data_IF_284551988404
#
_entry.id   IF_284551988404
#
_cell.length_a   1.000
_cell.length_b   1.000
_cell.length_c   1.000
_cell.angle_alpha   90.00
_cell.angle_beta   90.00
_cell.angle_gamma   90.00
#
_symmetry.space_group_name_H-M   'P 1'
#
loop_
_entity.id
_entity.type
_entity.pdbx_description
1 polymer ?
#
# COMPACT_ATOMS: atom_id res chain seq x y z
N UNK A 1 -21.30 -53.25 40.79
CA UNK A 1 -20.48 -52.62 39.74
C UNK A 1 -19.37 -52.21 39.88
N UNK A 2 -18.02 -53.00 39.93
CA UNK A 2 -16.89 -52.96 40.38
C UNK A 2 -15.78 -51.73 39.90
N UNK A 3 -15.16 -51.35 40.91
CA UNK A 3 -14.05 -50.09 40.44
C UNK A 3 -13.09 -49.92 39.51
N UNK A 4 -12.73 -51.32 39.04
CA UNK A 4 -12.11 -52.06 37.87
C UNK A 4 -13.25 -51.30 37.05
N UNK A 5 -14.09 -51.42 36.41
CA UNK A 5 -14.65 -51.06 35.28
C UNK A 5 -14.62 -49.32 34.96
N UNK A 6 -14.65 -48.74 36.11
CA UNK A 6 -14.37 -47.23 36.09
C UNK A 6 -12.42 -46.66 35.91
N UNK A 7 -11.82 -47.61 36.57
CA UNK A 7 -10.28 -47.49 36.26
C UNK A 7 -10.01 -48.16 34.52
N UNK A 8 -10.34 -48.66 34.14
CA UNK A 8 -9.74 -48.85 33.05
C UNK A 8 -10.49 -48.02 31.62
N UNK A 9 -11.81 -46.97 32.17
CA UNK A 9 -12.28 -46.09 31.32
C UNK A 9 -11.21 -44.62 31.39
N UNK A 10 -10.61 -44.90 32.47
CA UNK A 10 -9.97 -43.83 33.06
C UNK A 10 -8.68 -43.55 32.31
N UNK A 11 -8.03 -45.07 32.09
CA UNK A 11 -6.78 -45.53 31.15
C UNK A 11 -6.92 -44.70 29.97
N UNK A 12 -8.04 -45.47 29.49
CA UNK A 12 -8.27 -45.46 28.19
C UNK A 12 -8.61 -44.07 27.49
N UNK A 13 -9.25 -43.05 28.51
CA UNK A 13 -9.42 -41.35 28.28
C UNK A 13 -7.78 -40.53 28.59
N UNK A 14 -7.25 -41.07 28.76
CA UNK A 14 -5.72 -40.44 29.40
C UNK A 14 -4.76 -40.74 28.20
N UNK A 15 -5.01 -42.05 27.58
CA UNK A 15 -4.11 -42.52 26.25
C UNK A 15 -4.32 -41.37 25.20
N UNK A 16 -5.69 -40.81 25.02
CA UNK A 16 -6.37 -39.91 23.65
C UNK A 16 -6.08 -39.02 23.71
N UNK A 17 -5.37 -38.65 24.93
CA UNK A 17 -5.29 -36.71 25.18
C UNK A 17 -3.96 -36.22 25.25
N UNK A 18 -2.61 -37.87 25.09
CA UNK A 18 -1.38 -37.40 24.13
C UNK A 18 -0.83 -37.51 23.14
N UNK A 19 -1.85 -37.66 21.76
CA UNK A 19 -1.57 -37.37 20.37
C UNK A 19 -1.97 -36.48 19.85
N UNK A 20 -1.71 -35.42 20.31
CA UNK A 20 -1.96 -33.97 20.02
C UNK A 20 -0.22 -32.78 19.94
N UNK A 21 0.64 -33.52 19.64
CA UNK A 21 1.66 -33.12 19.34
C UNK A 21 1.78 -32.51 17.38
N UNK A 22 0.91 -31.35 17.69
CA UNK A 22 1.16 -30.08 16.10
C UNK A 22 2.80 -30.28 16.33
N UNK A 23 3.37 -31.40 15.39
CA UNK A 23 4.12 -30.99 14.56
C UNK A 23 4.30 -29.64 14.57
N UNK A 24 5.01 -28.71 14.86
CA UNK A 24 4.81 -27.45 14.67
C UNK A 24 5.70 -27.59 13.25
N UNK A 25 4.83 -27.16 11.87
CA UNK A 25 5.16 -27.43 10.54
C UNK A 25 6.53 -26.19 10.40
N UNK A 26 7.70 -27.44 10.47
CA UNK A 26 8.82 -26.65 9.98
C UNK A 26 8.86 -25.76 9.17
N UNK A 27 9.21 -24.24 9.70
CA UNK A 27 9.46 -23.07 8.56
C UNK A 27 9.96 -23.53 7.17
N UNK A 28 8.82 -23.83 6.17
CA UNK A 28 9.14 -24.04 4.60
C UNK A 28 10.30 -22.76 4.54
N UNK A 29 11.59 -23.01 4.25
CA UNK A 29 12.88 -22.22 3.64
C UNK A 29 12.67 -22.09 2.16
N UNK A 30 11.23 -21.34 1.57
CA UNK A 30 11.30 -21.09 0.53
C UNK A 30 12.57 -20.35 0.06
N UNK A 31 13.17 -20.68 -1.50
CA UNK A 31 14.68 -20.73 -2.19
C UNK A 31 14.24 -19.15 -2.02
N UNK A 32 14.52 -17.82 -1.38
CA UNK A 32 14.49 -16.38 -2.11
C UNK A 32 14.59 -16.66 -3.30
N UNK A 33 14.17 -16.81 -4.68
CA UNK A 33 14.27 -16.40 -5.74
C UNK A 33 14.10 -14.87 -6.00
N UNK A 34 15.14 -14.08 -6.99
CA UNK A 34 14.41 -12.89 -6.95
C UNK A 34 13.65 -11.80 -7.14
N UNK A 35 12.60 -12.80 -7.44
CA UNK A 35 11.20 -12.14 -7.46
C UNK A 35 10.53 -12.02 -6.06
N UNK A 36 10.87 -13.17 -5.48
CA UNK A 36 10.02 -13.14 -4.11
C UNK A 36 10.23 -11.80 -2.86
N UNK A 37 12.04 -11.19 -3.80
CA UNK A 37 12.59 -10.18 -2.75
C UNK A 37 11.77 -8.70 -3.32
N UNK A 38 11.56 -8.59 -4.57
CA UNK A 38 10.63 -7.55 -5.18
C UNK A 38 9.42 -7.69 -4.53
N UNK A 39 8.61 -8.47 -4.42
CA UNK A 39 7.40 -8.51 -4.11
C UNK A 39 7.33 -8.24 -2.33
N UNK A 40 8.16 -8.94 -1.58
CA UNK A 40 8.40 -8.37 -0.27
C UNK A 40 8.55 -6.89 -0.16
N UNK A 41 9.58 -6.55 -1.07
CA UNK A 41 10.14 -4.87 -1.20
C UNK A 41 8.52 -3.78 -1.37
N UNK A 42 7.69 -4.26 -2.18
CA UNK A 42 6.56 -3.70 -3.04
C UNK A 42 5.51 -4.03 -1.64
N UNK A 43 5.31 -5.28 -0.94
CA UNK A 43 4.74 -5.24 0.82
C UNK A 43 5.45 -4.54 1.70
N UNK A 44 6.61 -4.16 1.84
CA UNK A 44 7.12 -3.14 2.78
C UNK A 44 6.34 -1.73 2.74
N UNK A 45 6.17 -1.21 0.91
CA UNK A 45 5.70 0.12 0.41
C UNK A 45 4.40 0.05 0.65
N UNK A 46 3.51 -1.05 0.95
CA UNK A 46 2.03 -1.06 0.85
C UNK A 46 1.94 -0.92 2.48
N UNK A 47 2.77 -1.69 3.44
CA UNK A 47 2.29 -1.63 4.65
C UNK A 47 2.85 -0.37 4.68
N UNK A 48 3.66 0.32 4.67
CA UNK A 48 4.24 1.59 5.11
C UNK A 48 3.20 2.95 4.58
N UNK A 49 2.16 2.62 3.93
CA UNK A 49 0.82 3.10 3.57
C UNK A 49 0.04 3.14 4.65
N UNK A 50 -0.61 1.84 4.49
CA UNK A 50 -0.99 1.22 5.79
C UNK A 50 -0.70 1.21 7.31
N UNK A 51 0.51 1.56 8.01
CA UNK A 51 0.62 1.80 8.85
C UNK A 51 0.45 3.62 9.15
N UNK A 52 0.33 4.04 7.67
CA UNK A 52 0.09 5.95 8.19
C UNK A 52 -1.74 5.85 8.18
N UNK A 53 -2.36 5.15 7.40
CA UNK A 53 -3.87 4.63 7.72
C UNK A 53 -4.44 4.27 9.19
N UNK A 54 -3.80 3.52 9.58
CA UNK A 54 -4.14 2.90 10.86
C UNK A 54 -3.30 3.55 11.82
N UNK A 55 -2.57 4.75 11.71
CA UNK A 55 -2.08 5.49 12.74
C UNK A 55 -2.88 6.98 12.72
N UNK A 56 -4.03 6.79 11.73
CA UNK A 56 -4.44 7.97 11.88
C UNK A 56 -4.31 9.09 11.01
N UNK A 57 -2.96 9.03 10.10
CA UNK A 57 -2.18 9.75 9.58
C UNK A 57 -2.79 9.65 8.00
N UNK A 58 -3.57 8.96 7.93
CA UNK A 58 -4.03 9.08 6.08
C UNK A 58 -5.15 8.24 6.33
N UNK A 59 -5.64 8.12 4.82
CA UNK A 59 -7.30 7.36 4.41
C UNK A 59 -8.23 8.38 5.21
N UNK A 60 -9.27 7.97 5.46
CA UNK A 60 -10.40 8.65 4.96
C UNK A 60 -10.91 9.55 6.58
N UNK A 61 -10.78 11.10 6.41
CA UNK A 61 -10.79 12.16 7.59
C UNK A 61 -11.84 11.85 8.61
N UNK A 62 -12.75 11.45 8.25
CA UNK A 62 -13.77 11.13 9.16
C UNK A 62 -13.67 10.20 10.21
N UNK A 63 -12.15 9.00 9.97
CA UNK A 63 -12.13 8.11 10.83
C UNK A 63 -10.99 8.38 11.48
N UNK A 64 -9.89 9.52 10.94
CA UNK A 64 -8.20 9.55 11.62
C UNK A 64 -8.76 10.04 12.98
N UNK A 65 -9.27 10.46 13.46
CA UNK A 65 -9.05 11.11 14.93
C UNK A 65 -9.61 10.12 15.58
N UNK A 66 -10.43 9.41 15.21
CA UNK A 66 -11.00 7.68 16.50
C UNK A 66 -9.61 7.10 16.18
N UNK A 67 -9.23 6.61 15.26
CA UNK A 67 -7.87 5.85 14.52
C UNK A 67 -6.56 6.47 15.59
N UNK A 68 -6.10 7.49 15.84
CA UNK A 68 -5.35 7.99 16.36
C UNK A 68 -5.41 7.99 18.15
N UNK A 69 -6.64 8.00 18.52
CA UNK A 69 -7.32 7.62 20.19
C UNK A 69 -7.66 6.21 20.42
N UNK A 70 -7.72 5.35 19.77
CA UNK A 70 -8.13 4.33 20.15
C UNK A 70 -7.06 3.21 20.41
N UNK A 71 -6.93 2.74 21.63
CA UNK A 71 -6.69 1.89 21.94
C UNK A 71 -4.69 2.33 23.04
N UNK A 72 -5.00 3.59 22.84
CA UNK A 72 -3.82 4.70 24.04
C UNK A 72 -3.76 4.22 25.24
N UNK A 73 -5.29 3.79 26.01
CA UNK A 73 -5.56 3.58 27.70
C UNK A 73 -4.97 1.89 27.49
N UNK A 74 -4.56 0.96 26.94
CA UNK A 74 -4.29 -0.21 26.45
C UNK A 74 -2.63 -0.49 26.98
N UNK A 75 -2.54 -0.95 28.22
CA UNK A 75 -0.95 -1.63 28.47
C UNK A 75 -0.65 -2.46 27.17
N UNK A 76 1.40 -1.96 26.50
CA UNK A 76 1.99 -2.08 25.91
C UNK A 76 2.72 -4.04 26.65
N UNK A 77 1.69 -4.94 26.32
CA UNK A 77 1.58 -6.18 26.76
C UNK A 77 1.77 -6.70 25.61
N UNK A 78 2.15 -7.70 24.68
CA UNK A 78 1.86 -8.60 23.68
C UNK A 78 0.93 -9.64 24.10
N UNK A 79 1.17 -10.10 25.56
CA UNK A 79 -0.25 -11.46 26.17
C UNK A 79 -1.12 -11.00 26.02
N UNK A 80 -1.08 -9.63 26.77
CA UNK A 80 -2.58 -8.57 27.36
C UNK A 80 -3.02 -8.48 25.82
N UNK A 81 -2.34 -8.18 24.72
CA UNK A 81 -3.16 -8.02 23.68
C UNK A 81 -3.78 -8.72 22.81
N UNK A 82 -3.14 -9.81 23.07
CA UNK A 82 -3.08 -11.28 22.12
C UNK A 82 -4.55 -11.95 22.83
N UNK A 83 -4.63 -11.72 24.41
CA UNK A 83 -6.17 -12.15 25.01
C UNK A 83 -7.08 -11.40 24.49
N UNK A 84 -6.90 -9.86 24.38
CA UNK A 84 -8.50 -8.79 24.21
C UNK A 84 -8.41 -9.41 22.42
N UNK A 85 -7.99 -10.13 21.14
CA UNK A 85 -7.85 -10.23 20.07
C UNK A 85 -8.40 -11.40 19.93
N UNK A 86 -8.29 -12.45 21.05
CA UNK A 86 -8.60 -13.87 21.12
C UNK A 86 -10.26 -14.06 21.86
N UNK A 87 -10.12 -13.63 22.53
CA UNK A 87 -11.86 -13.83 23.34
C UNK A 87 -12.49 -13.14 22.56
N UNK A 88 -13.99 -14.24 22.67
CA UNK A 88 -14.90 -14.07 21.92
C UNK A 88 -15.81 -12.98 22.32
N UNK A 89 -15.75 -12.68 23.57
CA UNK A 89 -16.32 -11.60 24.46
C UNK A 89 -15.66 -10.60 24.49
N UNK A 90 -14.60 -10.28 23.87
CA UNK A 90 -13.71 -9.19 24.11
C UNK A 90 -13.86 -8.10 22.79
N UNK A 91 -14.02 -7.06 23.61
CA UNK A 91 -14.28 -5.55 23.03
C UNK A 91 -13.24 -5.35 22.08
N UNK A 92 -13.00 -6.25 20.98
CA UNK A 92 -11.94 -6.01 20.24
C UNK A 92 -11.55 -4.77 19.23
N UNK A 93 -13.10 -4.00 19.55
CA UNK A 93 -12.92 -2.69 18.90
C UNK A 93 -12.33 -1.93 19.81
N UNK A 94 -11.78 -2.13 20.85
CA UNK A 94 -10.99 -1.20 21.91
C UNK A 94 -9.75 -0.89 21.38
N UNK A 95 -9.09 -2.13 20.43
CA UNK A 95 -7.67 -1.81 19.79
C UNK A 95 -7.69 -1.62 18.32
N UNK A 96 -8.36 -2.48 18.01
CA UNK A 96 -8.38 -2.80 16.66
C UNK A 96 -9.02 -1.38 15.14
N UNK A 97 -8.54 -1.27 14.42
CA UNK A 97 -9.30 -0.57 13.19
C UNK A 97 -9.74 -1.76 12.39
N UNK A 98 -10.62 -1.39 12.40
CA UNK A 98 -11.68 -2.29 11.57
C UNK A 98 -12.33 -1.31 10.54
N UNK A 99 -12.11 -0.63 9.92
CA UNK A 99 -12.54 -0.21 8.29
C UNK A 99 -13.00 -0.70 7.50
N UNK A 100 -13.58 -1.57 6.85
CA UNK A 100 -13.85 -2.12 5.73
C UNK A 100 -13.51 -1.62 3.98
N UNK A 101 -12.82 0.02 3.97
CA UNK A 101 -12.20 0.53 3.40
C UNK A 101 -10.69 0.71 3.56
N UNK A 102 -10.58 -0.24 4.58
CA UNK A 102 -8.94 -0.38 3.97
C UNK A 102 -8.40 -2.00 3.80
N UNK A 103 -9.98 -2.96 3.49
CA UNK A 103 -9.49 -4.16 3.09
C UNK A 103 -8.98 -4.01 1.97
N UNK A 104 -9.33 -3.58 0.89
CA UNK A 104 -8.28 -3.45 -0.43
C UNK A 104 -6.92 -3.27 -0.39
N UNK A 105 -6.33 -2.24 0.77
CA UNK A 105 -5.22 -2.52 1.11
C UNK A 105 -4.10 -3.58 1.41
N UNK A 106 -4.89 -4.17 2.57
CA UNK A 106 -5.07 -5.81 3.26
C UNK A 106 -4.70 -6.64 2.35
N UNK A 107 -5.69 -6.93 1.32
CA UNK A 107 -5.71 -7.70 0.44
C UNK A 107 -4.51 -7.47 -0.85
N UNK A 108 -3.73 -6.37 -1.10
CA UNK A 108 -2.76 -6.31 -2.14
C UNK A 108 -1.92 -6.56 -1.40
N UNK A 109 -1.61 -6.45 0.28
CA UNK A 109 -0.48 -6.38 1.28
C UNK A 109 -0.17 -8.33 1.39
N UNK A 110 -1.17 -9.40 1.22
CA UNK A 110 -1.76 -9.81 1.54
C UNK A 110 -1.28 -10.97 0.16
N UNK A 111 -1.12 -10.56 -0.90
CA UNK A 111 -1.17 -11.14 -2.51
C UNK A 111 0.39 -10.54 -2.59
N UNK A 112 1.17 -9.86 -2.02
CA UNK A 112 2.77 -9.80 -2.40
C UNK A 112 3.35 -10.29 -1.47
N UNK A 113 2.94 -10.27 -0.06
CA UNK A 113 4.01 -10.65 1.26
C UNK A 113 2.68 -10.98 2.32
N UNK A 114 2.33 -12.41 2.02
CA UNK A 114 1.78 -13.50 3.07
C UNK A 114 1.77 -12.84 4.35
N UNK A 115 2.82 -13.02 4.85
CA UNK A 115 3.68 -12.57 6.09
C UNK A 115 3.37 -11.55 6.79
N UNK A 116 3.59 -10.14 6.05
CA UNK A 116 3.09 -9.10 6.31
C UNK A 116 1.67 -8.96 6.34
N UNK A 117 0.60 -9.62 6.01
CA UNK A 117 -0.58 -9.58 6.08
C UNK A 117 -0.75 -8.94 7.44
N UNK A 118 -1.53 -7.56 8.12
CA UNK A 118 -2.25 -7.92 9.14
C UNK A 118 -3.52 -8.81 9.24
N UNK A 119 -3.49 -10.04 9.02
CA UNK A 119 -4.25 -11.43 9.30
C UNK A 119 -3.75 -12.49 9.70
N UNK A 120 -3.29 -12.78 10.51
CA UNK A 120 -2.67 -14.03 10.71
C UNK A 120 -3.60 -15.30 10.55
N UNK A 121 -3.13 -15.84 9.29
CA UNK A 121 -3.55 -17.25 8.45
C UNK A 121 -4.13 -16.90 7.45
N UNK A 122 -4.82 -18.43 6.98
CA UNK A 122 -4.99 -17.98 5.16
C UNK A 122 -6.40 -16.85 5.25
N UNK A 123 -6.64 -16.09 4.49
CA UNK A 123 -7.48 -15.01 4.30
C UNK A 123 -8.89 -15.37 4.49
N UNK A 124 -8.89 -16.81 4.09
CA UNK A 124 -10.01 -17.79 4.28
C UNK A 124 -10.43 -18.05 6.17
N UNK A 125 -9.48 -18.21 6.65
CA UNK A 125 -9.95 -18.30 8.46
C UNK A 125 -9.81 -17.54 9.45
N UNK A 126 -9.16 -15.86 9.20
CA UNK A 126 -9.04 -14.79 10.24
C UNK A 126 -9.03 -13.88 9.30
N UNK A 127 -10.24 -13.06 10.08
CA UNK A 127 -10.77 -11.67 10.24
C UNK A 127 -10.09 -10.78 10.85
N UNK A 128 -9.08 -11.26 11.70
CA UNK A 128 -8.47 -10.30 12.34
C UNK A 128 -7.37 -9.99 12.28
N UNK A 129 -6.85 -8.68 12.34
CA UNK A 129 -4.89 -8.56 12.55
C UNK A 129 -4.08 -9.26 13.62
N UNK A 130 -2.92 -9.15 13.09
CA UNK A 130 -1.82 -10.38 13.37
C UNK A 130 -1.67 -9.46 14.99
N UNK A 131 -1.16 -10.35 15.97
CA UNK A 131 -1.77 -9.42 17.37
C UNK A 131 -0.31 -8.69 17.45
N UNK A 132 0.84 -8.47 16.93
CA UNK A 132 2.13 -8.24 16.63
C UNK A 132 2.08 -6.54 16.31
N UNK A 133 0.98 -6.65 14.92
CA UNK A 133 0.94 -5.51 14.31
C UNK A 133 -0.06 -4.33 15.04
N UNK A 134 -0.85 -4.94 15.95
CA UNK A 134 -1.66 -4.07 16.70
C UNK A 134 -1.24 -3.59 17.69
N UNK A 135 -0.03 -4.48 18.12
CA UNK A 135 0.94 -4.17 19.48
C UNK A 135 1.76 -2.96 18.87
N UNK A 136 2.75 -3.35 17.96
CA UNK A 136 3.60 -2.78 16.86
C UNK A 136 2.41 -0.61 16.88
N UNK A 137 1.27 -1.15 16.51
CA UNK A 137 0.43 0.19 15.89
C UNK A 137 0.13 0.82 17.78
N UNK A 138 -0.10 0.13 18.50
CA UNK A 138 -0.21 0.44 19.65
C UNK A 138 1.06 1.36 20.69
N UNK A 139 2.46 0.81 20.34
CA UNK A 139 3.30 1.38 20.78
C UNK A 139 3.76 2.98 20.03
N UNK A 140 3.09 2.69 18.59
CA UNK A 140 3.81 3.94 17.62
C UNK A 140 2.58 5.14 17.96
N UNK A 141 1.26 4.43 17.95
CA UNK A 141 0.68 5.58 19.29
C UNK A 141 1.19 6.37 19.81
N UNK A 142 1.46 5.45 21.35
CA UNK A 142 1.38 6.06 22.40
C UNK A 142 3.18 6.99 22.27
N UNK A 143 4.09 6.78 21.40
CA UNK A 143 5.19 7.76 21.26
C UNK A 143 4.67 8.97 20.54
N UNK A 144 3.77 9.21 19.81
CA UNK A 144 3.08 9.87 19.06
C UNK A 144 2.67 11.17 20.10
N UNK A 145 1.87 10.04 20.35
CA UNK A 145 1.06 11.30 21.63
C UNK A 145 1.85 11.58 22.76
N UNK A 146 2.94 11.15 22.99
CA UNK A 146 3.93 11.37 24.17
C UNK A 146 4.86 12.27 23.19
N UNK A 147 4.96 12.67 22.39
CA UNK A 147 5.94 13.18 21.62
C UNK A 147 7.69 12.86 21.48
N UNK A 148 7.21 11.76 21.72
CA UNK A 148 8.73 10.72 21.82
C UNK A 148 9.09 10.21 20.69
N UNK A 149 10.38 10.00 20.40
CA UNK A 149 11.12 9.98 18.89
C UNK A 149 12.02 8.88 19.40
N UNK A 150 12.00 7.79 18.59
CA UNK A 150 13.28 6.73 18.76
C UNK A 150 14.17 6.64 17.61
N UNK A 151 15.11 5.99 18.17
CA UNK A 151 16.55 6.43 17.36
C UNK A 151 16.49 5.47 16.90
N UNK A 152 16.44 5.61 15.41
CA UNK A 152 16.64 4.21 14.49
C UNK A 152 18.02 3.47 14.39
N UNK A 153 18.61 4.85 14.18
CA UNK A 153 20.28 3.85 14.54
C UNK A 153 21.02 3.18 16.13
N UNK A 154 20.02 3.54 16.86
CA UNK A 154 20.04 2.59 18.36
C UNK A 154 19.70 1.64 17.95
N UNK A 155 18.05 1.43 17.53
CA UNK A 155 17.47 0.15 17.55
C UNK A 155 18.69 -0.81 16.79
N UNK A 156 18.86 -0.43 15.32
CA UNK A 156 19.87 -1.41 14.51
C UNK A 156 21.13 -1.94 15.17
N UNK A 157 21.63 -1.23 15.79
CA UNK A 157 23.08 -1.26 16.49
C UNK A 157 22.86 -2.12 17.84
N UNK A 158 21.81 -2.28 18.78
CA UNK A 158 21.43 -3.82 19.60
C UNK A 158 20.21 -4.13 19.08
N UNK A 159 20.58 -4.75 17.59
CA UNK A 159 19.74 -5.79 17.12
C UNK A 159 19.86 -7.33 17.97
N UNK A 160 20.86 -7.44 18.39
CA UNK A 160 21.23 -9.09 19.57
C UNK A 160 20.28 -8.11 21.05
N UNK A 161 19.64 -7.33 21.22
CA UNK A 161 19.32 -6.95 22.46
C UNK A 161 17.46 -7.12 21.92
N UNK A 162 17.02 -6.90 21.21
CA UNK A 162 16.11 -6.98 20.66
C UNK A 162 15.50 -7.86 19.83
N UNK A 163 16.17 -8.86 19.68
CA UNK A 163 16.15 -10.41 19.13
C UNK A 163 16.26 -11.21 20.05
N UNK A 164 16.27 -10.98 21.26
CA UNK A 164 16.53 -11.70 23.09
C UNK A 164 15.70 -11.37 23.69
N UNK A 165 14.26 -12.00 24.13
CA UNK A 165 13.22 -11.56 25.02
C UNK A 165 13.59 -11.78 26.64
N UNK A 166 15.33 -12.86 27.19
CA UNK A 166 15.52 -12.83 28.22
C UNK A 166 16.61 -11.80 28.24
N UNK A 167 17.08 -10.95 27.91
CA UNK A 167 18.51 -10.33 28.10
C UNK A 167 17.80 -8.63 28.16
N UNK A 168 18.09 -8.59 29.32
CA UNK A 168 17.85 -6.65 30.10
C UNK A 168 18.48 -6.26 29.29
N UNK A 169 18.25 -5.05 28.99
CA UNK A 169 19.21 -3.70 28.42
C UNK A 169 19.42 -2.84 30.07
N UNK A 170 20.95 -2.79 29.97
CA UNK A 170 21.56 -1.59 30.53
C UNK A 170 20.72 -0.11 30.78
N UNK A 171 21.04 0.91 31.35
CA UNK A 171 20.67 1.81 31.15
C UNK A 171 20.81 2.97 30.46
N UNK A 172 22.18 2.77 29.59
CA UNK A 172 22.77 3.18 28.61
C UNK A 172 22.17 2.96 27.15
N UNK A 173 22.33 1.09 27.02
CA UNK A 173 21.44 0.92 25.70
C UNK A 173 19.84 1.16 25.54
N UNK A 174 19.21 1.66 27.25
CA UNK A 174 17.74 2.05 26.58
C UNK A 174 17.47 3.71 26.65
N UNK A 175 18.83 4.43 27.31
CA UNK A 175 18.72 6.13 27.08
C UNK A 175 18.81 5.69 25.51
N UNK A 176 20.15 4.87 24.71
CA UNK A 176 20.46 5.45 23.34
C UNK A 176 19.58 5.27 22.40
N UNK A 177 18.26 4.29 22.74
CA UNK A 177 17.59 3.42 22.08
C UNK A 177 16.23 4.77 22.23
N UNK A 178 16.01 5.09 23.47
CA UNK A 178 15.13 6.48 24.02
C UNK A 178 13.87 5.39 24.40
N UNK A 179 14.10 4.24 24.80
CA UNK A 179 13.15 3.34 25.19
C UNK A 179 12.43 3.31 26.34
N UNK A 180 11.21 2.66 26.92
CA UNK A 180 11.20 2.36 28.24
C UNK A 180 11.50 1.20 28.53
N UNK A 181 10.96 0.38 29.49
CA UNK A 181 11.65 -1.27 29.89
C UNK A 181 10.13 -2.07 29.21
N UNK A 182 8.51 -1.25 29.41
CA UNK A 182 7.48 -1.96 28.76
C UNK A 182 7.96 -1.94 27.48
N UNK A 183 8.42 -0.59 26.35
CA UNK A 183 8.74 -0.95 25.30
C UNK A 183 9.54 -1.72 24.71
N UNK A 184 10.47 -1.70 25.07
CA UNK A 184 11.87 -2.66 24.84
C UNK A 184 11.00 -3.98 24.96
N UNK A 185 10.69 -4.60 25.97
CA UNK A 185 9.66 -5.88 26.26
C UNK A 185 8.90 -6.41 24.90
N UNK A 186 7.90 -5.26 25.02
CA UNK A 186 6.93 -5.55 23.80
C UNK A 186 7.67 -5.57 22.35
N UNK A 187 8.74 -4.69 22.08
CA UNK A 187 9.36 -5.12 20.61
C UNK A 187 10.00 -6.10 20.56
N UNK A 188 10.65 -6.93 21.62
CA UNK A 188 11.47 -8.17 21.80
C UNK A 188 10.22 -9.04 21.52
N UNK A 189 9.38 -9.34 22.31
CA UNK A 189 8.21 -10.16 22.04
C UNK A 189 7.66 -9.84 20.56
N UNK A 190 7.28 -9.04 19.90
CA UNK A 190 7.23 -8.75 18.50
C UNK A 190 8.25 -9.00 17.58
N UNK A 191 9.60 -8.89 17.95
CA UNK A 191 10.78 -9.27 16.60
C UNK A 191 10.87 -10.25 17.00
N UNK A 192 10.81 -11.38 18.48
CA UNK A 192 11.22 -12.65 18.72
C UNK A 192 9.48 -13.47 17.63
N UNK A 193 8.53 -13.08 17.88
CA UNK A 193 7.13 -13.53 17.30
C UNK A 193 7.04 -13.49 15.29
N UNK A 194 7.63 -12.10 15.38
CA UNK A 194 7.73 -11.98 13.89
C UNK A 194 9.19 -11.20 13.41
N UNK A 195 10.54 -12.10 13.36
CA UNK A 195 11.52 -11.81 13.19
C UNK A 195 11.57 -10.54 11.66
N UNK A 196 10.68 -10.84 10.56
CA UNK A 196 10.81 -9.48 9.37
C UNK A 196 10.29 -8.49 9.90
N UNK A 197 9.55 -7.88 10.75
CA UNK A 197 9.46 -6.90 11.44
C UNK A 197 10.61 -6.04 11.47
N UNK A 198 11.43 -6.54 12.14
CA UNK A 198 13.06 -6.39 12.61
C UNK A 198 14.03 -5.57 10.99
N UNK A 199 13.62 -6.35 10.38
CA UNK A 199 14.39 -6.59 8.53
C UNK A 199 13.41 -5.43 8.28
N UNK A 200 12.15 -5.37 8.22
CA UNK A 200 11.46 -4.00 8.02
C UNK A 200 11.72 -2.68 8.35
N UNK A 201 13.12 -2.80 9.71
CA UNK A 201 13.45 -1.30 10.11
C UNK A 201 14.16 -0.11 9.26
N UNK A 202 14.80 -1.13 8.38
CA UNK A 202 15.66 -0.70 7.29
C UNK A 202 15.03 0.07 5.99
N UNK A 203 13.36 -0.54 5.43
CA UNK A 203 12.92 -0.46 4.53
C UNK A 203 12.61 1.15 4.36
N UNK A 204 13.52 1.84 3.36
CA UNK A 204 13.03 3.39 2.77
C UNK A 204 11.84 3.97 3.20
N UNK A 205 10.59 3.14 2.64
CA UNK A 205 9.73 3.87 3.11
C UNK A 205 8.44 3.53 4.23
N UNK A 206 8.74 2.53 4.84
CA UNK A 206 8.31 2.03 6.32
C UNK A 206 9.29 3.74 7.06
N UNK A 207 10.87 4.04 7.14
CA UNK A 207 11.21 4.58 7.27
C UNK A 207 10.73 6.26 7.21
N UNK A 208 10.27 6.42 5.82
CA UNK A 208 9.67 7.69 5.08
C UNK A 208 8.55 7.97 6.27
N UNK A 209 7.63 6.95 6.17
CA UNK A 209 6.25 6.67 6.75
C UNK A 209 6.07 7.11 8.22
N UNK A 210 7.42 6.41 9.16
CA UNK A 210 7.65 6.74 10.82
C UNK A 210 7.91 8.03 10.66
N UNK A 211 8.82 8.48 9.99
CA UNK A 211 9.72 9.71 9.98
C UNK A 211 8.84 10.70 9.76
N UNK A 212 7.41 11.16 8.93
CA UNK A 212 6.74 12.12 8.71
C UNK A 212 5.60 11.69 9.86
N UNK A 213 4.96 10.73 10.45
CA UNK A 213 4.28 10.96 11.44
C UNK A 213 4.86 11.33 12.96
N UNK A 214 6.53 12.22 12.77
CA UNK A 214 7.05 12.24 14.01
C UNK A 214 7.57 10.58 14.88
N UNK A 215 7.85 9.77 14.70
CA UNK A 215 8.25 8.85 15.33
C UNK A 215 9.93 8.54 15.46
N UNK A 216 10.35 9.06 14.64
CA UNK A 216 11.66 8.28 14.24
C UNK A 216 12.43 9.53 15.04
N UNK A 217 13.96 9.75 15.63
CA UNK A 217 14.73 11.18 14.88
C UNK A 217 15.28 11.49 14.20
N UNK A 218 15.87 12.89 14.03
CA UNK A 218 16.00 13.17 12.80
C UNK A 218 17.87 12.95 12.67
N UNK A 219 18.16 11.91 12.23
CA UNK A 219 19.48 11.57 12.51
C UNK A 219 19.91 10.90 11.09
N UNK A 220 21.28 11.31 10.25
CA UNK A 220 22.00 10.95 9.73
C UNK A 220 21.33 9.23 8.46
N UNK A 221 21.71 8.63 9.17
CA UNK A 221 20.79 7.32 8.88
C UNK A 221 19.29 7.02 8.24
N UNK A 222 18.62 7.91 8.98
CA UNK A 222 17.25 8.17 8.89
C UNK A 222 16.74 9.22 7.61
N UNK A 223 17.63 9.89 7.52
CA UNK A 223 17.84 10.89 5.91
C UNK A 223 18.36 9.96 4.71
N UNK A 224 19.21 9.43 5.01
CA UNK A 224 20.04 8.37 3.66
C UNK A 224 18.89 7.45 3.70
N UNK A 225 18.39 6.80 4.44
CA UNK A 225 17.07 5.82 4.25
C UNK A 225 16.04 6.48 3.24
N UNK A 226 15.83 7.56 4.09
CA UNK A 226 14.46 8.46 3.15
C UNK A 226 14.45 8.28 1.82
N UNK A 227 15.92 8.96 2.00
CA UNK A 227 16.43 9.60 0.27
C UNK A 227 16.14 8.54 -0.59
N UNK A 228 16.07 7.04 -0.14
CA UNK A 228 15.82 6.23 -0.73
C UNK A 228 14.53 6.08 -0.98
N UNK A 229 13.54 6.59 -1.19
CA UNK A 229 12.08 6.23 -0.56
C UNK A 229 11.36 6.61 -2.06
N UNK A 230 12.22 6.44 -2.91
CA UNK A 230 11.83 7.00 -4.32
C UNK A 230 11.99 5.79 -5.66
N UNK A 231 11.32 5.94 -6.85
CA UNK A 231 11.12 4.82 -7.67
C UNK A 231 12.13 5.65 -9.12
N UNK A 232 13.43 5.67 -9.10
CA UNK A 232 13.93 5.92 -10.04
C UNK A 232 14.52 5.27 -11.49
N UNK A 233 14.34 3.66 -11.20
CA UNK A 233 14.45 2.21 -12.00
C UNK A 233 12.67 1.66 -12.34
N UNK A 234 12.10 2.95 -12.22
CA UNK A 234 10.55 2.07 -12.53
C UNK A 234 10.08 3.33 -13.74
N UNK A 235 10.62 3.24 -14.70
CA UNK A 235 10.38 4.63 -15.85
C UNK A 235 9.03 3.75 -17.01
N UNK A 236 8.00 4.59 -16.97
CA UNK A 236 7.40 4.72 -18.08
C UNK A 236 7.55 4.12 -19.07
N UNK A 237 7.48 3.23 -20.14
CA UNK A 237 7.35 2.55 -21.57
C UNK A 237 6.32 3.44 -22.29
N UNK A 238 6.54 4.57 -23.61
CA UNK A 238 5.67 4.54 -24.64
C UNK A 238 5.08 3.05 -25.21
N UNK A 239 4.10 3.36 -25.12
CA UNK A 239 2.92 2.61 -25.61
C UNK A 239 2.59 2.51 -27.19
N UNK A 240 2.78 3.75 -28.01
CA UNK A 240 2.52 3.82 -29.26
C UNK A 240 4.10 4.44 -29.60
N UNK A 241 4.91 4.32 -30.72
CA UNK A 241 6.04 4.82 -31.70
C UNK A 241 5.93 6.02 -32.28
N UNK A 242 4.94 7.04 -31.89
CA UNK A 242 5.04 8.29 -31.56
C UNK A 242 6.53 9.12 -31.78
N UNK A 243 6.89 9.56 -32.46
CA UNK A 243 7.99 10.22 -32.75
C UNK A 243 7.80 11.91 -32.26
N UNK A 244 6.83 12.20 -32.43
CA UNK A 244 6.65 13.80 -31.97
C UNK A 244 6.97 14.09 -30.34
N UNK A 245 7.79 14.85 -30.67
CA UNK A 245 8.58 15.76 -29.67
C UNK A 245 7.72 16.74 -28.59
N UNK A 246 6.76 17.12 -29.92
CA UNK A 246 5.77 17.89 -28.93
C UNK A 246 4.43 17.42 -28.90
N UNK A 247 4.35 16.23 -28.81
CA UNK A 247 2.81 15.06 -28.11
C UNK A 247 2.23 15.34 -26.82
N UNK A 248 1.14 15.61 -26.35
CA UNK A 248 0.84 15.94 -25.12
C UNK A 248 1.00 14.14 -24.82
N UNK A 249 1.20 14.21 -23.48
CA UNK A 249 1.23 12.73 -22.57
C UNK A 249 0.91 12.25 -21.43
N UNK A 250 -0.01 11.02 -21.91
CA UNK A 250 -0.89 10.82 -20.85
C UNK A 250 0.09 9.40 -19.81
N UNK A 251 -0.06 9.29 -18.90
CA UNK A 251 0.50 8.38 -18.45
C UNK A 251 -0.02 7.10 -17.39
N UNK A 252 0.16 5.82 -17.61
CA UNK A 252 -0.94 5.25 -17.00
C UNK A 252 -0.19 4.34 -15.87
N UNK A 253 -0.15 4.94 -14.67
CA UNK A 253 0.22 4.32 -13.27
C UNK A 253 -0.18 3.68 -12.60
N UNK A 254 -0.16 2.24 -12.47
CA UNK A 254 -0.38 1.26 -11.68
C UNK A 254 0.04 1.12 -9.73
N UNK A 255 -1.35 1.42 -9.03
CA UNK A 255 -0.99 1.65 -7.75
C UNK A 255 -1.82 0.83 -6.75
N UNK A 256 -0.80 0.36 -6.54
CA UNK A 256 -1.68 -0.56 -4.70
C UNK A 256 -3.06 -1.46 -5.88
N UNK A 257 -2.35 -2.36 -6.59
CA UNK A 257 -2.81 -3.10 -7.12
C UNK A 257 -2.73 -4.76 -7.30
N UNK A 258 -3.30 -6.24 -7.31
CA UNK A 258 -2.79 -7.23 -7.39
C UNK A 258 -2.84 -7.45 -9.01
N UNK A 259 -2.74 -7.00 -10.01
CA UNK A 259 -2.73 -7.14 -10.93
C UNK A 259 -1.37 -7.24 -11.67
N UNK A 260 -0.55 -7.58 -10.90
CA UNK A 260 0.71 -8.10 -11.62
C UNK A 260 1.35 -9.04 -10.70
N UNK A 261 2.15 -10.19 -10.70
CA UNK A 261 2.66 -11.24 -10.49
C UNK A 261 4.00 -11.38 -10.19
N UNK A 262 4.72 -11.55 -9.47
CA UNK A 262 6.19 -11.77 -9.14
C UNK A 262 7.10 -12.73 -10.32
N UNK A 263 7.89 -11.91 -10.98
CA UNK A 263 8.72 -13.13 -12.21
C UNK A 263 10.09 -12.96 -11.89
N UNK A 264 10.77 -13.79 -12.65
CA UNK A 264 12.15 -13.63 -12.82
C UNK A 264 13.30 -12.49 -12.15
N UNK A 265 12.85 -11.74 -13.10
CA UNK A 265 13.29 -10.28 -13.64
C UNK A 265 12.75 -9.37 -13.27
N UNK A 266 11.51 -9.06 -12.27
CA UNK A 266 10.22 -8.05 -12.08
C UNK A 266 8.99 -8.53 -11.85
N UNK A 267 8.21 -7.74 -12.08
CA UNK A 267 6.79 -7.99 -12.06
C UNK A 267 6.04 -8.30 -13.47
N UNK A 268 5.24 -9.01 -13.61
CA UNK A 268 4.47 -9.33 -15.23
C UNK A 268 3.39 -9.10 -14.93
N UNK A 269 2.56 -7.96 -15.65
CA UNK A 269 1.42 -7.90 -15.96
C UNK A 269 0.39 -8.52 -16.03
N UNK A 270 -0.76 -8.22 -15.60
CA UNK A 270 -1.67 -9.37 -15.84
C UNK A 270 -2.70 -9.32 -17.23
N UNK A 271 -3.13 -9.66 -18.25
CA UNK A 271 -3.87 -9.90 -19.09
C UNK A 271 -5.19 -8.44 -19.06
N UNK A 272 -5.41 -8.58 -17.55
CA UNK A 272 -6.85 -8.13 -17.33
C UNK A 272 -6.64 -6.30 -16.99
N UNK A 273 -4.69 -5.97 -16.51
CA UNK A 273 -4.69 -4.88 -16.51
C UNK A 273 -4.22 -4.31 -17.97
N UNK A 274 -3.68 -4.84 -18.91
CA UNK A 274 -3.73 -4.62 -20.40
C UNK A 274 -4.45 -4.32 -20.89
N UNK A 275 -5.34 -5.39 -20.46
CA UNK A 275 -6.94 -4.75 -21.17
C UNK A 275 -7.63 -3.47 -20.94
N UNK A 276 -7.46 -3.30 -19.16
CA UNK A 276 -7.66 -2.39 -18.67
C UNK A 276 -7.07 -0.88 -19.58
N UNK A 277 -5.60 -1.35 -19.51
CA UNK A 277 -5.25 0.53 -19.76
C UNK A 277 -5.58 0.45 -21.77
N UNK A 278 -5.66 -0.21 -21.93
CA UNK A 278 -6.04 -0.04 -23.75
C UNK A 278 -7.60 0.29 -24.16
N UNK A 279 -8.34 -0.37 -23.16
CA UNK A 279 -9.51 0.16 -23.01
C UNK A 279 -9.32 1.70 -22.54
N UNK A 280 -8.69 2.25 -21.50
CA UNK A 280 -9.11 3.43 -21.15
C UNK A 280 -8.53 4.37 -22.35
N UNK A 281 -7.10 4.11 -22.65
CA UNK A 281 -6.55 4.58 -24.00
C UNK A 281 -7.63 5.09 -25.24
N UNK A 282 -8.38 3.85 -25.58
CA UNK A 282 -9.26 3.79 -26.72
C UNK A 282 -10.66 4.75 -26.20
N UNK A 283 -10.92 4.62 -25.19
CA UNK A 283 -12.05 5.69 -24.83
C UNK A 283 -11.84 7.07 -24.22
N UNK A 284 -10.60 7.31 -23.99
CA UNK A 284 -10.03 9.09 -24.17
C UNK A 284 -10.07 9.29 -25.60
N UNK A 285 -9.21 8.69 -26.57
CA UNK A 285 -9.08 8.67 -27.86
C UNK A 285 -10.88 9.09 -28.52
N UNK A 286 -11.42 8.37 -28.25
CA UNK A 286 -12.69 8.20 -29.03
C UNK A 286 -13.77 9.55 -28.10
N UNK A 287 -13.46 9.75 -26.76
CA UNK A 287 -14.19 11.11 -25.97
C UNK A 287 -13.21 12.76 -26.77
N UNK A 288 -12.18 12.41 -26.84
CA UNK A 288 -11.73 13.49 -27.58
C UNK A 288 -12.09 13.42 -28.94
N UNK A 289 -12.27 12.71 -29.56
CA UNK A 289 -12.72 12.70 -31.29
C UNK A 289 -14.24 13.42 -31.24
N UNK A 290 -15.29 12.70 -30.12
CA UNK A 290 -16.31 13.21 -29.81
C UNK A 290 -16.42 14.32 -29.63
N UNK A 291 -15.81 15.26 -28.74
CA UNK A 291 -15.68 16.78 -28.52
C UNK A 291 -15.07 17.67 -29.78
N UNK A 292 -13.78 17.10 -30.61
CA UNK A 292 -13.38 17.73 -31.56
C UNK A 292 -14.71 17.51 -32.65
N UNK A 293 -15.27 16.53 -33.00
CA UNK A 293 -16.06 16.56 -33.74
C UNK A 293 -17.22 17.61 -33.40
N UNK A 294 -18.18 17.94 -32.26
CA UNK A 294 -18.76 18.76 -31.44
C UNK A 294 -18.34 20.04 -31.93
N UNK A 295 -17.10 20.50 -31.84
CA UNK A 295 -16.59 21.75 -31.38
C UNK A 295 -16.41 21.99 -33.73
N UNK A 296 -16.48 21.61 -33.95
CA UNK A 296 -16.38 21.16 -35.68
C UNK A 296 -17.24 21.54 -35.97
N UNK A 297 -18.94 20.67 -36.04
CA UNK A 297 -20.50 21.12 -36.16
C UNK A 297 -20.58 22.13 -35.44
N UNK A 298 -19.93 22.74 -34.54
CA UNK A 298 -20.52 24.45 -33.80
C UNK A 298 -20.34 26.34 -35.29
N UNK A 299 -18.46 25.20 -35.96
CA UNK A 299 -17.88 25.90 -36.70
C UNK A 299 -18.46 26.14 -38.24
N UNK A 300 -19.20 24.58 -38.54
CA UNK A 300 -19.81 24.05 -39.77
C UNK A 300 -21.00 24.47 -39.66
N UNK A 301 -21.07 25.68 -39.92
CA UNK A 301 -22.39 26.75 -40.41
C UNK A 301 -21.41 27.12 -41.94
N UNK A 302 -20.29 26.87 -41.81
CA UNK A 302 -19.33 27.61 -43.01
C UNK A 302 -18.44 26.24 -43.68
N UNK A 303 -18.48 25.95 -45.11
CA UNK A 303 -17.98 24.59 -45.34
C UNK A 303 -16.75 23.71 -44.91
N UNK A 304 -16.60 22.91 -43.76
CA UNK A 304 -15.64 22.34 -43.66
C UNK A 304 -15.24 20.32 -43.49
N UNK A 305 -15.29 19.92 -44.69
CA UNK A 305 -14.86 18.50 -45.03
C UNK A 305 -13.56 18.69 -44.40
N UNK A 306 -12.83 19.26 -44.77
CA UNK A 306 -11.52 19.49 -44.87
C UNK A 306 -10.61 19.83 -43.09
N UNK A 307 -11.54 20.33 -42.92
CA UNK A 307 -11.07 20.49 -40.97
C UNK A 307 -11.14 19.90 -39.81
N UNK A 308 -12.41 18.56 -39.99
CA UNK A 308 -12.23 17.50 -39.57
C UNK A 308 -11.40 16.63 -39.75
N UNK A 309 -11.25 16.66 -40.90
CA UNK A 309 -10.07 15.68 -41.32
C UNK A 309 -8.50 16.02 -40.52
N UNK A 310 -8.03 17.07 -40.85
CA UNK A 310 -7.46 17.65 -40.40
C UNK A 310 -6.86 17.76 -39.18
N UNK A 311 -8.00 18.11 -38.18
CA UNK A 311 -8.17 17.99 -36.73
C UNK A 311 -7.99 16.44 -35.92
N UNK A 312 -8.67 15.49 -36.67
CA UNK A 312 -8.73 14.01 -36.57
C UNK A 312 -7.39 13.18 -36.95
N UNK A 313 -6.42 13.82 -37.77
CA UNK A 313 -4.92 13.42 -38.00
C UNK A 313 -3.97 14.32 -37.08
N UNK A 314 -4.45 15.53 -36.59
CA UNK A 314 -3.54 16.37 -35.63
C UNK A 314 -3.74 15.57 -34.29
N UNK A 315 -5.15 15.48 -33.87
CA UNK A 315 -5.27 14.83 -32.65
C UNK A 315 -3.97 13.41 -32.34
N UNK A 316 -4.38 12.45 -33.70
CA UNK A 316 -4.13 11.13 -32.85
C UNK A 316 -2.13 11.27 -33.46
N UNK A 317 -1.65 11.89 -34.07
CA UNK A 317 0.13 12.51 -34.02
C UNK A 317 0.47 13.26 -32.79
N UNK A 318 -0.63 14.32 -32.02
CA UNK A 318 -0.02 14.90 -31.10
C UNK A 318 -0.41 14.45 -29.84
N UNK A 319 -0.80 13.11 -29.52
CA UNK A 319 -1.13 12.24 -27.95
C UNK A 319 -0.04 11.01 -28.28
N UNK A 320 1.10 11.11 -26.95
CA UNK A 320 1.51 10.13 -26.76
C UNK A 320 0.78 9.10 -25.38
N UNK A 321 0.93 8.17 -25.29
CA UNK A 321 0.69 7.06 -24.33
C UNK A 321 1.87 6.34 -23.74
N UNK A 322 1.85 6.62 -22.42
CA UNK A 322 2.70 6.07 -21.49
C UNK A 322 2.20 5.44 -20.60
N UNK A 323 2.68 3.63 -20.14
CA UNK A 323 2.76 2.96 -18.90
C UNK A 323 3.68 2.05 -18.70
N UNK A 324 3.62 2.99 -17.11
CA UNK A 324 4.58 1.40 -16.35
C UNK A 324 3.83 0.09 -16.44
N UNK A 325 4.37 -0.29 -16.70
CA UNK A 325 4.31 -1.76 -16.67
C UNK A 325 5.24 -3.24 -16.38
N UNK A 326 5.75 -1.88 -15.34
CA UNK A 326 7.09 -3.32 -15.07
C UNK A 326 7.18 -3.54 -13.47
N UNK A 327 6.29 -2.82 -12.64
CA UNK A 327 5.93 -3.47 -11.26
C UNK A 327 5.24 -2.25 -10.86
N UNK A 328 3.53 -2.25 -9.96
CA UNK A 328 3.11 -1.80 -9.45
C UNK A 328 3.56 -0.56 -8.32
N UNK A 329 3.32 0.33 -7.95
CA UNK A 329 3.87 1.67 -7.08
C UNK A 329 2.72 1.64 -5.97
N UNK A 330 3.07 2.57 -4.89
CA UNK A 330 2.47 3.22 -4.04
C UNK A 330 2.32 4.81 -4.02
N UNK A 331 0.99 5.00 -4.66
CA UNK A 331 0.89 6.39 -5.49
C UNK A 331 -0.61 6.66 -4.90
N UNK A 332 -0.35 7.73 -3.99
CA UNK A 332 -1.79 8.52 -3.10
C UNK A 332 -1.32 10.02 -3.36
N UNK A 333 -2.15 11.02 -2.96
CA UNK A 333 -2.24 12.12 -3.43
C UNK A 333 -0.72 12.92 -2.61
N UNK A 334 -0.75 12.37 -1.37
CA UNK A 334 0.66 13.19 -0.01
C UNK A 334 1.68 12.79 -1.31
N UNK A 335 2.12 11.59 -2.43
CA UNK A 335 3.19 11.45 -2.63
C UNK A 335 3.36 11.52 -4.47
N UNK A 336 1.81 11.69 -4.77
CA UNK A 336 1.60 11.65 -6.51
C UNK A 336 2.78 12.84 -7.46
N UNK A 337 2.85 13.77 -7.11
CA UNK A 337 3.71 14.89 -8.00
C UNK A 337 5.17 14.51 -7.91
N UNK A 338 5.69 13.71 -6.74
CA UNK A 338 7.05 13.23 -6.60
C UNK A 338 6.59 11.97 -7.13
N UNK A 339 6.06 10.81 -7.40
CA UNK A 339 6.47 9.68 -7.74
C UNK A 339 5.81 9.94 -9.75
N UNK A 340 5.32 10.91 -10.05
CA UNK A 340 5.06 10.93 -11.07
C UNK A 340 6.05 11.87 -12.00
N UNK A 341 7.40 12.71 -11.19
CA UNK A 341 8.37 12.79 -11.65
C UNK A 341 9.56 11.55 -11.55
N UNK A 342 9.32 11.17 -10.54
CA UNK A 342 10.25 10.24 -10.82
C UNK A 342 10.42 9.16 -12.05
N UNK A 343 9.10 8.41 -12.12
CA UNK A 343 8.62 7.36 -13.30
C UNK A 343 8.28 7.62 -14.50
N UNK A 344 7.94 9.03 -14.92
CA UNK A 344 7.15 9.18 -15.97
C UNK A 344 7.59 10.88 -16.03
N UNK A 345 8.24 11.40 -16.54
CA UNK A 345 8.49 13.48 -16.26
C UNK A 345 7.77 13.92 -16.90
N UNK A 346 7.98 13.09 -18.50
CA UNK A 346 7.20 13.82 -19.36
C UNK A 346 6.08 13.85 -19.27
N UNK A 347 5.16 13.64 -18.65
CA UNK A 347 3.48 12.98 -18.22
C UNK A 347 3.05 14.94 -18.25
N UNK A 348 2.37 15.49 -19.33
CA UNK A 348 1.39 16.56 -19.68
C UNK A 348 0.16 15.72 -18.62
N UNK A 349 -0.51 14.88 -17.80
CA UNK A 349 -1.64 14.57 -17.49
C UNK A 349 -1.19 12.56 -16.74
N UNK A 350 -1.70 12.23 -15.70
CA UNK A 350 -1.46 11.35 -15.06
C UNK A 350 -2.60 10.23 -14.67
N UNK A 351 -3.04 8.98 -15.29
CA UNK A 351 -4.33 8.18 -14.48
C UNK A 351 -3.19 7.24 -13.84
N UNK A 352 -3.92 7.17 -12.60
CA UNK A 352 -2.98 6.36 -11.47
C UNK A 352 -4.39 4.90 -11.71
N UNK A 353 -4.25 4.13 -11.51
CA UNK A 353 -5.06 3.04 -12.15
C UNK A 353 -4.89 2.43 -9.94
N UNK A 354 -5.52 2.04 -9.52
CA UNK A 354 -5.77 1.78 -8.15
C UNK A 354 -6.41 0.20 -8.39
N UNK A 355 -6.46 -0.83 -7.17
CA UNK A 355 -6.62 -1.83 -7.62
C UNK A 355 -8.28 -1.79 -6.48
N UNK A 356 -8.53 -2.96 -6.95
CA UNK A 356 -10.00 -2.94 -6.30
C UNK A 356 -10.28 -2.83 -4.93
N UNK A 357 -11.56 -1.81 -4.69
CA UNK A 357 -11.95 -0.89 -3.37
C UNK A 357 -10.63 -0.62 -2.56
N UNK A 358 -9.03 -0.03 -3.84
CA UNK A 358 -8.55 0.42 -2.72
C UNK A 358 -8.84 1.97 -2.83
N UNK A 359 -9.45 2.50 -3.89
CA UNK A 359 -10.29 3.96 -3.67
C UNK A 359 -10.74 4.30 -2.31
N UNK A 360 -11.01 2.86 -1.64
CA UNK A 360 -11.80 3.80 0.00
C UNK A 360 -10.50 4.13 1.06
N UNK A 361 -9.71 3.22 0.59
CA UNK A 361 -8.56 3.33 1.78
C UNK A 361 -7.75 4.53 1.41
N UNK A 362 -7.90 4.89 0.02
CA UNK A 362 -7.27 6.07 -0.07
C UNK A 362 -8.17 7.56 -0.50
N UNK A 363 -7.58 8.86 0.77
CA UNK A 363 -8.54 9.83 0.72
C UNK A 363 -8.10 10.56 -0.48
N UNK A 364 -8.95 10.90 -1.43
CA UNK A 364 -9.00 11.65 -3.05
C UNK A 364 -9.88 12.94 -2.55
N UNK A 365 -9.26 14.00 -2.39
CA UNK A 365 -9.92 15.29 -2.30
C UNK A 365 -10.12 15.43 -3.40
N UNK A 366 -11.58 15.85 -4.45
CA UNK A 366 -12.14 16.14 -5.81
C UNK A 366 -11.59 17.59 -5.82
N UNK A 367 -11.54 18.32 -4.99
CA UNK A 367 -10.87 19.63 -5.14
C UNK A 367 -9.80 20.15 -5.55
N UNK A 368 -9.06 19.65 -4.95
CA UNK A 368 -7.17 19.12 -4.60
C UNK A 368 -6.43 18.10 -5.42
N UNK A 369 -7.26 17.29 -5.68
CA UNK A 369 -5.97 15.89 -5.56
C UNK A 369 -6.28 15.12 -7.34
N UNK A 370 -7.43 15.75 -7.76
CA UNK A 370 -7.95 15.44 -9.09
C UNK A 370 -7.98 16.44 -10.42
N UNK A 371 -7.96 16.80 -11.34
CA UNK A 371 -8.10 17.27 -12.38
C UNK A 371 -10.14 17.67 -11.84
N UNK A 372 -10.35 19.17 -12.51
CA UNK A 372 -9.40 20.26 -12.78
C UNK A 372 -8.41 20.51 -12.10
N UNK A 373 -8.11 20.48 -10.79
CA UNK A 373 -7.11 20.99 -9.67
C UNK A 373 -5.54 20.46 -10.15
N UNK A 374 -5.65 19.42 -10.48
CA UNK A 374 -4.01 18.96 -10.90
C UNK A 374 -4.27 17.56 -12.21
N UNK A 375 -3.04 17.62 -12.97
CA UNK A 375 -3.37 17.20 -14.11
C UNK A 375 -3.28 15.53 -14.13
N UNK A 376 -4.44 15.07 -12.73
CA UNK A 376 -4.11 13.38 -12.67
C UNK A 376 -5.35 13.27 -12.26
N UNK A 377 -5.80 11.67 -12.43
CA UNK A 377 -7.29 11.26 -11.58
C UNK A 377 -6.55 9.78 -11.27
N UNK A 378 -7.46 9.95 -10.23
CA UNK A 378 -7.63 8.28 -9.61
C UNK A 378 -8.90 7.56 -9.99
N UNK A 379 -8.06 6.09 -10.99
CA UNK A 379 -9.74 4.99 -11.33
C UNK A 379 -9.22 3.72 -10.22
N UNK A 380 -10.80 3.48 -9.90
CA UNK A 380 -10.59 1.64 -9.38
C UNK A 380 -10.39 0.83 -10.86
N UNK A 381 -9.40 -0.34 -10.75
CA UNK A 381 -9.54 -1.06 -12.09
C UNK A 381 -10.58 -1.40 -12.30
N UNK A 382 -11.21 -2.22 -11.55
CA UNK A 382 -12.55 -2.69 -11.77
C UNK A 382 -14.05 -1.66 -12.47
N UNK A 383 -13.66 -0.24 -11.97
CA UNK A 383 -14.46 0.23 -12.54
C UNK A 383 -14.27 0.51 -14.10
N UNK A 384 -13.17 0.85 -14.40
CA UNK A 384 -12.51 0.34 -15.82
C UNK A 384 -13.15 -1.17 -16.71
N UNK A 385 -12.93 -1.47 -15.76
CA UNK A 385 -13.10 -2.77 -16.43
C UNK A 385 -14.69 -3.11 -16.68
N UNK A 386 -15.49 -2.47 -15.99
CA UNK A 386 -16.71 -2.53 -15.76
C UNK A 386 -17.61 -1.31 -16.93
N UNK A 387 -16.37 -0.67 -17.41
CA UNK A 387 -16.75 0.99 -18.51
C UNK A 387 -17.31 2.00 -17.82
N UNK A 388 -16.89 2.06 -16.05
CA UNK A 388 -18.27 2.69 -15.53
C UNK A 388 -17.51 4.51 -14.95
N UNK A 389 -16.16 4.46 -16.13
CA UNK A 389 -15.51 5.87 -15.88
C UNK A 389 -15.82 6.78 -17.14
N UNK A 390 -16.70 7.18 -17.34
CA UNK A 390 -17.09 7.46 -18.72
C UNK A 390 -16.54 9.27 -18.31
N UNK A 391 -17.35 9.35 -16.99
CA UNK A 391 -17.05 11.16 -16.67
C UNK A 391 -15.80 11.43 -16.78
N UNK A 392 -15.00 10.44 -16.30
CA UNK A 392 -13.69 10.74 -16.19
C UNK A 392 -12.73 10.46 -17.12
N UNK A 393 -13.04 9.58 -18.48
CA UNK A 393 -13.07 9.88 -19.19
C UNK A 393 -12.91 11.19 -20.16
N UNK A 394 -14.29 11.58 -20.13
CA UNK A 394 -14.63 12.85 -20.90
C UNK A 394 -13.61 13.96 -20.47
N UNK A 395 -13.47 13.88 -19.08
CA UNK A 395 -13.13 14.90 -18.27
C UNK A 395 -11.16 15.14 -18.98
N UNK A 396 -10.96 13.79 -19.31
CA UNK A 396 -9.49 13.80 -20.01
C UNK A 396 -9.40 14.41 -21.16
N UNK A 397 -10.60 13.81 -22.22
CA UNK A 397 -10.69 14.24 -23.00
C UNK A 397 -10.92 15.85 -23.66
N UNK A 398 -11.72 16.13 -22.32
CA UNK A 398 -11.58 18.15 -22.46
C UNK A 398 -10.39 18.55 -22.25
N UNK A 399 -9.26 18.02 -21.60
CA UNK A 399 -8.24 18.28 -21.12
C UNK A 399 -7.20 18.70 -22.40
N UNK A 400 -7.62 17.30 -23.08
CA UNK A 400 -6.43 17.36 -24.58
C UNK A 400 -6.66 18.18 -25.03
N UNK A 401 -8.11 18.57 -25.01
CA UNK A 401 -8.61 19.27 -26.31
C UNK A 401 -8.44 20.89 -26.01
N UNK A 402 -8.41 21.26 -24.73
CA UNK A 402 -7.58 22.29 -24.50
C UNK A 402 -6.69 22.96 -24.39
N UNK A 403 -5.69 21.79 -24.49
CA UNK A 403 -4.00 21.86 -24.34
C UNK A 403 -4.08 21.74 -25.67
N UNK A 404 -4.47 20.77 -26.96
CA UNK A 404 -4.19 20.84 -27.84
C UNK A 404 -4.57 22.40 -28.91
N UNK A 405 -5.97 22.63 -28.28
CA UNK A 405 -6.15 24.22 -28.93
C UNK A 405 -5.24 25.39 -28.25
N UNK A 406 -4.56 25.28 -27.27
CA UNK A 406 -3.45 26.02 -27.22
C UNK A 406 -1.91 26.17 -27.39
N UNK A 407 -1.97 25.09 -28.06
CA UNK A 407 -0.90 24.80 -28.93
C UNK A 407 -1.05 25.23 -30.57
#
# INVERSE_FOLDING_TARGET
>A
MTLRALLSLLVGASLLILSGCMAMPTPETHPTTAGSNLAHQYGEEVLAYLMQVVLGQAGDPDNRATWRSRGLDQDLDLERIAGIMSDPGGNKTAIMVNDPNILGLSKVLYHYAPEMSQFSGNYATSLYPATELVALRLFLLKRIQADRKVSLPALLNHQALLQDPEREATRAEMAAMNLTRDELRLLQSVFQSKPWLFDSLTSPFLVAAFSSSGILEKEPLTAKLISRASYPNAACRPMDTSSDRDALVIAFLPSMTREFSPGNSGFIPSDAYLAAVDSLRQGILAALGNIVQLEIKKVAMDPAESAGQRLQNLTARKISFRSLSTRPLVVHPGNADRVVQDTCPAADFAIILLGRNVYQSVHIDPAKDIYPATNRIYLDITDVKHAQVSSEVDDIGRFLYEKLKSR
#
